data_IF_974722323366
#
_entry.id   IF_974722323366
#
_cell.length_a   1.000
_cell.length_b   1.000
_cell.length_c   1.000
_cell.angle_alpha   90.00
_cell.angle_beta   90.00
_cell.angle_gamma   90.00
#
_symmetry.space_group_name_H-M   'P 1'
#
loop_
_entity.id
_entity.type
_entity.pdbx_description
1 polymer ?
#
# COMPACT_ATOMS: atom_id res chain seq x y z
N UNK A 1 21.46 4.80 -9.46
CA UNK A 1 20.24 5.48 -9.65
C UNK A 1 19.68 3.93 -9.22
N UNK A 2 19.27 3.67 -8.05
CA UNK A 2 18.39 2.82 -8.50
C UNK A 2 17.11 2.21 -9.28
N UNK A 3 17.51 1.49 -10.39
CA UNK A 3 15.76 1.51 -10.96
C UNK A 3 15.09 0.74 -9.93
N UNK A 4 13.35 1.40 -10.15
CA UNK A 4 12.63 0.81 -10.20
C UNK A 4 11.97 -0.57 -10.68
N UNK A 5 12.23 -1.56 -10.71
CA UNK A 5 11.75 -2.58 -11.91
C UNK A 5 10.58 -3.01 -11.19
N UNK A 6 9.27 -2.76 -12.05
CA UNK A 6 7.90 -3.01 -12.32
C UNK A 6 8.00 -4.11 -13.24
N UNK A 7 6.97 -5.38 -12.22
CA UNK A 7 6.80 -6.39 -12.88
C UNK A 7 5.26 -6.12 -12.60
N UNK A 8 4.87 -6.88 -14.09
CA UNK A 8 3.54 -6.76 -14.38
C UNK A 8 2.98 -8.04 -13.87
N UNK A 9 1.48 -7.82 -13.17
CA UNK A 9 0.71 -9.27 -12.71
C UNK A 9 0.21 -9.85 -13.78
N UNK A 10 0.12 -11.08 -14.30
CA UNK A 10 -0.75 -12.11 -14.73
C UNK A 10 -1.99 -11.87 -14.48
N UNK A 11 -2.96 -11.63 -15.26
CA UNK A 11 -4.49 -11.82 -15.26
C UNK A 11 -4.79 -13.24 -14.23
N UNK A 12 -4.09 -14.08 -14.83
CA UNK A 12 -4.51 -15.19 -13.88
C UNK A 12 -4.01 -15.28 -12.01
N UNK A 13 -2.92 -14.66 -12.03
CA UNK A 13 -2.61 -13.91 -10.42
C UNK A 13 -3.38 -13.36 -10.10
N UNK A 14 -3.81 -12.22 -10.27
CA UNK A 14 -4.94 -11.27 -10.16
C UNK A 14 -5.92 -12.11 -9.60
N UNK A 15 -6.33 -12.86 -10.43
CA UNK A 15 -7.70 -13.76 -10.12
C UNK A 15 -7.14 -15.04 -8.98
N UNK A 16 -6.30 -15.46 -9.02
CA UNK A 16 -5.82 -16.32 -7.55
C UNK A 16 -5.87 -15.30 -6.42
N UNK A 17 -4.95 -13.57 -6.34
CA UNK A 17 -5.16 -13.20 -5.11
C UNK A 17 -6.29 -12.65 -4.69
N UNK A 18 -7.37 -12.31 -5.58
CA UNK A 18 -8.65 -11.80 -5.36
C UNK A 18 -9.45 -13.31 -4.87
N UNK A 19 -9.56 -14.40 -5.06
CA UNK A 19 -10.09 -16.14 -4.92
C UNK A 19 -9.94 -16.01 -3.10
N UNK A 20 -8.02 -16.06 -3.15
CA UNK A 20 -7.85 -16.18 -2.12
C UNK A 20 -8.28 -15.13 -0.32
N UNK A 21 -8.10 -13.88 -0.86
CA UNK A 21 -8.71 -12.96 -0.26
C UNK A 21 -10.36 -12.66 -0.04
N UNK A 22 -11.15 -13.54 -1.14
CA UNK A 22 -12.55 -13.44 -1.33
C UNK A 22 -12.72 -11.66 -1.54
N UNK A 23 -11.81 -11.35 -2.80
CA UNK A 23 -12.28 -10.30 -3.20
C UNK A 23 -12.87 -10.21 -4.45
N UNK A 24 -14.20 -9.50 -4.40
CA UNK A 24 -15.23 -9.16 -5.51
C UNK A 24 -14.68 -8.28 -6.49
N UNK A 25 -14.85 -8.70 -7.59
CA UNK A 25 -14.45 -8.04 -8.65
C UNK A 25 -15.36 -6.81 -8.96
N UNK A 26 -16.74 -6.56 -8.42
CA UNK A 26 -17.71 -5.83 -8.45
C UNK A 26 -17.54 -4.50 -7.42
N UNK A 27 -16.85 -4.78 -6.61
CA UNK A 27 -16.27 -3.63 -5.40
C UNK A 27 -14.85 -3.23 -5.46
N UNK A 28 -14.40 -2.25 -4.82
CA UNK A 28 -13.23 -1.42 -4.45
C UNK A 28 -13.11 -2.42 -3.09
N UNK A 29 -12.08 -2.92 -3.35
CA UNK A 29 -11.26 -3.08 -1.35
C UNK A 29 -9.78 -2.81 -1.42
N UNK A 30 -9.73 -2.91 -0.03
CA UNK A 30 -8.37 -2.18 0.11
C UNK A 30 -8.20 -3.20 1.27
N UNK A 31 -7.08 -3.97 1.33
CA UNK A 31 -7.05 -4.56 1.93
C UNK A 31 -5.27 -4.52 3.00
N UNK A 32 -5.12 -4.59 4.47
CA UNK A 32 -4.16 -4.43 5.10
C UNK A 32 -3.83 -6.16 5.25
N UNK A 33 -2.68 -6.67 5.01
CA UNK A 33 -2.29 -8.20 5.05
C UNK A 33 -1.18 -7.60 6.05
N UNK A 34 -1.34 -8.97 6.88
CA UNK A 34 0.35 -9.11 7.94
C UNK A 34 1.16 -9.77 7.33
N UNK A 35 2.03 -9.78 7.77
CA UNK A 35 3.30 -10.69 6.80
C UNK A 35 3.05 -12.38 7.17
N UNK A 36 2.07 -12.58 7.97
CA UNK A 36 1.73 -14.02 8.53
C UNK A 36 0.42 -14.57 7.48
N UNK A 37 0.58 -13.38 6.14
CA UNK A 37 -0.83 -13.52 5.17
C UNK A 37 -2.37 -13.36 5.69
N UNK A 38 -1.93 -12.85 6.83
CA UNK A 38 -3.85 -12.64 7.29
C UNK A 38 -4.30 -11.29 7.02
N UNK A 39 -5.71 -10.83 6.82
CA UNK A 39 -6.02 -10.09 6.78
C UNK A 39 -5.90 -9.23 8.13
N UNK A 40 -5.33 -7.90 8.26
CA UNK A 40 -5.56 -6.97 9.68
C UNK A 40 -6.55 -5.88 9.80
N UNK A 41 -7.29 -5.18 8.16
CA UNK A 41 -8.44 -4.42 8.28
C UNK A 41 -8.40 -4.60 6.37
N UNK A 42 -10.00 -4.53 6.09
CA UNK A 42 -10.44 -4.45 5.03
C UNK A 42 -10.86 -2.83 5.23
N UNK A 43 -10.84 -2.32 3.93
CA UNK A 43 -11.62 -0.99 3.77
C UNK A 43 -12.31 -1.10 2.38
N UNK A 44 -13.52 -0.59 2.07
CA UNK A 44 -14.56 -1.00 0.91
C UNK A 44 -14.56 0.54 0.15
N UNK A 45 -13.37 1.07 0.53
CA UNK A 45 -13.46 2.81 -0.08
C UNK A 45 -12.01 2.58 -0.40
N UNK A 46 -11.53 3.62 -1.18
CA UNK A 46 -10.20 4.02 -1.26
C UNK A 46 -9.70 4.85 -0.20
N UNK A 47 -8.53 4.88 0.41
CA UNK A 47 -8.76 5.72 1.66
C UNK A 47 -7.86 7.00 0.69
N UNK A 48 -8.33 8.46 1.56
CA UNK A 48 -7.89 9.80 0.77
C UNK A 48 -6.27 9.92 0.42
N UNK A 49 -5.77 9.19 1.94
CA UNK A 49 -4.33 9.39 2.18
C UNK A 49 -3.47 8.03 2.93
N UNK A 50 -2.43 7.76 1.42
CA UNK A 50 -1.50 6.72 1.82
C UNK A 50 -0.40 7.14 3.08
N UNK A 51 -0.47 8.17 3.72
CA UNK A 51 0.29 8.68 4.54
C UNK A 51 -0.09 7.73 5.81
N UNK A 52 -1.73 8.04 6.49
CA UNK A 52 -1.92 7.21 7.10
C UNK A 52 -2.32 5.75 7.17
N UNK A 53 -2.24 4.92 6.09
CA UNK A 53 -1.94 3.60 5.95
C UNK A 53 -0.38 3.50 6.31
N UNK A 54 0.51 4.25 6.02
CA UNK A 54 2.31 4.17 6.13
C UNK A 54 2.13 4.37 7.72
N UNK A 55 1.58 5.38 8.15
CA UNK A 55 1.76 5.44 9.93
C UNK A 55 0.83 3.50 10.63
N UNK A 56 -0.17 3.80 10.16
CA UNK A 56 -0.72 2.36 10.51
C UNK A 56 0.16 1.33 10.26
N UNK A 57 0.84 1.39 9.51
CA UNK A 57 1.76 0.11 9.08
C UNK A 57 3.12 0.66 9.95
N UNK A 58 3.97 1.75 9.84
CA UNK A 58 4.99 1.96 10.89
C UNK A 58 4.89 1.96 11.97
N UNK A 59 3.23 2.00 12.66
CA UNK A 59 2.68 1.68 14.43
C UNK A 59 2.93 0.19 14.72
N UNK A 60 2.59 -0.62 13.78
CA UNK A 60 2.57 -1.75 13.90
C UNK A 60 4.25 -2.84 14.79
N UNK A 61 3.86 -3.58 15.50
CA UNK A 61 4.72 -4.07 16.53
C UNK A 61 6.25 -5.06 15.44
N UNK A 62 5.96 -5.70 14.65
CA UNK A 62 6.62 -6.18 13.97
C UNK A 62 7.70 -5.79 12.81
N UNK A 63 7.11 -3.88 12.72
CA UNK A 63 7.49 -2.98 11.52
C UNK A 63 8.58 -2.22 12.72
N UNK A 64 8.10 -1.84 13.41
CA UNK A 64 8.86 -1.47 15.01
C UNK A 64 10.29 -2.14 15.07
N UNK A 65 10.15 -3.41 15.13
CA UNK A 65 11.56 -4.15 15.51
C UNK A 65 12.26 -4.22 14.12
N UNK A 66 11.96 -4.17 12.78
CA UNK A 66 12.40 -3.91 11.45
C UNK A 66 13.55 -2.64 11.39
N UNK A 67 12.13 -2.18 11.72
CA UNK A 67 12.67 -0.31 11.61
C UNK A 67 14.21 -0.14 12.88
N UNK A 68 14.02 -0.99 13.78
CA UNK A 68 14.96 -0.80 14.96
C UNK A 68 16.81 -1.52 14.31
N UNK A 69 15.90 -2.37 13.51
CA UNK A 69 17.42 -3.63 13.11
C UNK A 69 17.87 -3.04 11.53
N UNK A 70 17.39 -1.84 11.18
CA UNK A 70 17.74 -1.09 10.25
C UNK A 70 18.83 -0.44 10.26
N UNK A 71 18.31 0.49 11.26
CA UNK A 71 18.65 1.57 11.74
C UNK A 71 19.69 0.96 12.43
N UNK A 72 20.55 -0.19 13.39
CA UNK A 72 21.48 -0.72 13.58
C UNK A 72 22.12 -0.97 12.76
N UNK A 73 21.75 -1.41 11.57
CA UNK A 73 22.59 -1.81 10.44
C UNK A 73 22.81 -0.41 9.35
N UNK A 74 22.62 0.49 10.05
CA UNK A 74 22.87 1.63 9.04
C UNK A 74 22.11 2.16 7.82
N UNK A 75 21.64 1.05 7.69
CA UNK A 75 20.71 1.33 6.48
C UNK A 75 19.66 1.92 6.42
N UNK A 76 19.49 2.70 5.13
CA UNK A 76 18.57 4.32 5.28
C UNK A 76 17.79 3.70 4.20
N UNK A 77 16.38 4.65 4.24
CA UNK A 77 15.36 4.56 2.79
C UNK A 77 16.34 5.56 1.70
N UNK A 78 16.52 4.91 0.74
CA UNK A 78 17.10 6.31 -0.07
C UNK A 78 16.28 7.74 0.30
N UNK A 79 16.86 8.77 -0.08
CA UNK A 79 16.05 10.05 0.25
C UNK A 79 15.16 10.29 -1.22
N UNK A 80 13.88 10.04 -1.07
CA UNK A 80 13.18 10.11 -2.24
C UNK A 80 13.13 11.67 -2.41
N UNK A 81 14.19 12.32 -3.37
CA UNK A 81 13.51 13.46 -4.53
C UNK A 81 12.41 13.85 -4.87
N UNK A 82 11.49 12.61 -5.21
CA UNK A 82 10.16 12.62 -5.36
C UNK A 82 8.94 13.49 -4.27
N UNK A 83 9.42 13.44 -2.59
CA UNK A 83 8.33 13.80 -1.79
C UNK A 83 7.95 15.10 -2.32
N UNK A 84 8.05 15.59 -3.13
CA UNK A 84 7.41 16.78 -3.64
C UNK A 84 6.24 16.78 -4.81
N UNK A 85 5.53 15.69 -5.22
CA UNK A 85 4.94 15.44 -5.44
C UNK A 85 3.32 15.88 -5.11
N UNK A 86 2.99 17.31 -5.08
CA UNK A 86 1.93 18.09 -4.79
C UNK A 86 0.79 18.01 -5.97
N UNK A 87 0.91 16.87 -6.64
CA UNK A 87 0.05 16.29 -7.98
C UNK A 87 -0.87 15.03 -8.04
N UNK A 88 -0.99 14.89 -6.61
CA UNK A 88 -2.60 13.70 -6.84
C UNK A 88 -3.28 14.53 -5.94
N UNK A 89 -3.76 15.31 -5.34
CA UNK A 89 -4.74 16.09 -5.33
C UNK A 89 -6.08 16.56 -6.21
N UNK A 90 -5.86 16.66 -7.59
CA UNK A 90 -6.67 16.97 -8.31
C UNK A 90 -7.29 16.49 -9.52
N UNK A 91 -7.57 15.17 -8.95
CA UNK A 91 -7.67 14.17 -9.93
C UNK A 91 -9.54 13.79 -9.64
N UNK A 92 -9.74 13.39 -8.13
CA UNK A 92 -10.82 12.51 -7.29
C UNK A 92 -12.29 13.81 -7.20
N UNK A 93 -12.30 15.21 -7.53
CA UNK A 93 -13.19 15.92 -7.06
C UNK A 93 -14.50 16.35 -8.58
N UNK A 94 -14.22 15.42 -9.22
CA UNK A 94 -15.51 16.08 -10.56
C UNK A 94 -15.97 14.56 -10.78
N UNK A 95 -16.98 14.68 -10.15
CA UNK A 95 -17.90 13.82 -10.89
C UNK A 95 -18.70 12.43 -9.93
N UNK A 96 -19.33 12.84 -9.30
CA UNK A 96 -20.89 12.42 -8.99
C UNK A 96 -22.08 13.29 -8.44
N UNK A 97 -22.63 13.60 -9.90
CA UNK A 97 -23.60 14.78 -9.70
C UNK A 97 -24.69 14.13 -10.47
N UNK A 98 -26.11 13.31 -10.28
CA UNK A 98 -27.06 13.05 -10.92
C UNK A 98 -26.79 12.12 -11.97
#
# INVERSE_FOLDING_TARGET
>A
SASVDREDLSASLVQDIRNYFQISQEYFSMLLVGKDGNVKSWYPSPMWSMSTIYELVDSMQLRRQEMAIQQSLGMRCPDDDYSHHDGYHEGYHHGYGY
#
